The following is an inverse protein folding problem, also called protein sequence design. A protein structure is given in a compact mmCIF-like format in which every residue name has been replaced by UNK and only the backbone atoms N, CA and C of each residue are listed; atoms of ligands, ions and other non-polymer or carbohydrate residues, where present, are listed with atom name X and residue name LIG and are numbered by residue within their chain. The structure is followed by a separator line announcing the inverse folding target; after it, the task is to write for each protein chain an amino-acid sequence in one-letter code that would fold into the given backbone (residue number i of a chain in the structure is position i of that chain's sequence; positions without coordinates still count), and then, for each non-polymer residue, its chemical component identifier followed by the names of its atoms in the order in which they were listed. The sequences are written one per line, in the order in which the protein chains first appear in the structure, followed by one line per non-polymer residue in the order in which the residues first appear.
data_IF_267714154070
#
_entry.id   IF_267714154070
#
_cell.length_a   1.000
_cell.length_b   1.000
_cell.length_c   1.000
_cell.angle_alpha   90.00
_cell.angle_beta   90.00
_cell.angle_gamma   90.00
#
_symmetry.space_group_name_H-M   'P 1'
#
loop_
_entity.id
_entity.type
_entity.pdbx_description
1 polymer ?
#
# COMPACT_ATOMS: atom_id res chain seq x y z
N UNK A 1 -11.67 34.74 -51.00
CA UNK A 1 -12.46 34.04 -49.91
C UNK A 1 -13.11 32.63 -50.84
N UNK A 2 -12.19 31.58 -49.61
CA UNK A 2 -12.38 30.08 -50.29
C UNK A 2 -10.99 29.99 -49.72
N UNK A 3 -11.33 28.93 -48.28
CA UNK A 3 -10.14 27.79 -47.57
C UNK A 3 -10.51 28.35 -46.10
N UNK A 4 -11.05 27.13 -45.82
CA UNK A 4 -11.35 26.75 -44.70
C UNK A 4 -12.58 25.48 -44.51
N UNK A 5 -12.46 24.43 -44.77
CA UNK A 5 -12.97 23.27 -44.70
C UNK A 5 -12.88 21.83 -44.58
N UNK A 6 -11.28 21.55 -44.72
CA UNK A 6 -10.82 20.54 -44.50
C UNK A 6 -9.90 20.03 -43.35
N UNK A 7 -10.58 20.63 -42.20
CA UNK A 7 -9.60 20.56 -41.28
C UNK A 7 -10.93 19.31 -40.06
N UNK A 8 -11.88 19.25 -40.56
CA UNK A 8 -13.09 18.76 -39.32
C UNK A 8 -12.89 16.55 -40.10
N UNK A 9 -12.86 16.63 -41.40
CA UNK A 9 -13.02 15.60 -41.89
C UNK A 9 -11.88 14.46 -41.67
N UNK A 10 -11.07 14.71 -41.24
CA UNK A 10 -9.89 13.70 -41.08
C UNK A 10 -9.87 13.45 -39.35
N UNK A 11 -10.42 14.00 -38.23
CA UNK A 11 -10.02 13.64 -37.49
C UNK A 11 -11.54 12.82 -36.98
N UNK A 12 -12.43 12.75 -37.81
CA UNK A 12 -13.64 11.85 -37.68
C UNK A 12 -13.31 10.73 -37.85
N UNK A 13 -12.59 10.69 -39.17
CA UNK A 13 -12.13 9.05 -39.27
C UNK A 13 -10.89 8.53 -38.74
N UNK A 14 -9.87 9.26 -37.83
CA UNK A 14 -9.30 8.39 -36.74
C UNK A 14 -9.54 8.74 -35.56
N UNK A 15 -10.79 9.13 -35.19
CA UNK A 15 -11.64 8.69 -33.97
C UNK A 15 -12.56 7.27 -34.28
N UNK A 16 -12.92 7.16 -34.98
CA UNK A 16 -13.62 6.03 -36.05
C UNK A 16 -12.53 4.76 -35.98
N UNK A 17 -11.62 5.10 -36.45
CA UNK A 17 -10.11 3.99 -36.46
C UNK A 17 -9.94 3.50 -34.96
N UNK A 18 -9.34 4.33 -34.21
CA UNK A 18 -9.64 3.83 -32.80
C UNK A 18 -10.03 3.28 -32.19
N UNK A 19 -11.69 3.51 -32.14
CA UNK A 19 -13.13 2.74 -31.93
C UNK A 19 -12.86 1.20 -32.23
N UNK A 20 -12.73 1.09 -33.54
CA UNK A 20 -12.55 -0.09 -34.23
C UNK A 20 -11.44 -0.81 -34.18
N UNK A 21 -10.27 -0.16 -33.81
CA UNK A 21 -9.00 -1.52 -32.81
C UNK A 21 -8.98 -1.41 -31.58
N UNK A 22 -10.21 -1.05 -30.93
CA UNK A 22 -10.44 -1.11 -29.28
C UNK A 22 -11.59 -2.15 -29.60
N UNK A 23 -12.66 -1.94 -30.45
CA UNK A 23 -13.45 -3.17 -30.72
C UNK A 23 -12.90 -4.76 -31.06
N UNK A 24 -11.85 -4.94 -31.96
CA UNK A 24 -11.06 -5.39 -32.38
C UNK A 24 -10.33 -6.18 -31.50
N UNK A 25 -10.05 -5.80 -30.68
CA UNK A 25 -9.03 -5.89 -29.86
C UNK A 25 -10.11 -7.08 -28.65
N UNK A 26 -10.87 -6.39 -28.50
CA UNK A 26 -11.96 -7.21 -27.49
C UNK A 26 -12.38 -8.57 -28.56
N UNK A 27 -12.59 -8.19 -29.89
CA UNK A 27 -12.56 -9.26 -30.31
C UNK A 27 -11.40 -10.61 -30.75
N UNK A 28 -10.05 -10.07 -30.85
CA UNK A 28 -9.15 -10.94 -30.83
C UNK A 28 -8.97 -11.93 -29.59
N UNK A 29 -9.60 -11.57 -28.99
CA UNK A 29 -9.00 -12.76 -27.51
C UNK A 29 -10.54 -13.67 -26.89
N UNK A 30 -11.43 -13.70 -27.79
CA UNK A 30 -12.75 -14.49 -27.45
C UNK A 30 -12.53 -15.56 -26.37
N UNK A 31 -11.26 -16.09 -25.97
CA UNK A 31 -11.24 -17.12 -24.94
C UNK A 31 -10.88 -15.82 -24.06
N UNK A 32 -10.44 -14.84 -23.46
CA UNK A 32 -10.60 -13.97 -22.73
C UNK A 32 -11.62 -13.78 -22.15
N UNK A 33 -12.62 -13.31 -23.15
CA UNK A 33 -13.98 -12.93 -22.75
C UNK A 33 -14.51 -14.28 -22.13
N UNK A 34 -14.32 -15.14 -22.70
CA UNK A 34 -15.33 -16.51 -21.85
C UNK A 34 -14.25 -16.80 -20.86
N UNK A 35 -12.90 -16.92 -20.37
CA UNK A 35 -12.29 -17.50 -19.18
C UNK A 35 -12.73 -16.01 -18.10
N UNK A 36 -12.79 -14.26 -18.65
CA UNK A 36 -13.35 -14.06 -17.58
C UNK A 36 -15.21 -14.51 -17.18
N UNK A 37 -15.96 -15.08 -17.86
CA UNK A 37 -16.86 -15.41 -17.78
C UNK A 37 -17.40 -16.20 -17.23
N UNK A 38 -16.49 -17.35 -16.97
CA UNK A 38 -16.15 -18.93 -15.87
C UNK A 38 -15.12 -18.66 -14.54
N UNK A 39 -14.76 -16.91 -14.89
CA UNK A 39 -14.59 -16.83 -12.82
C UNK A 39 -13.91 -17.87 -12.03
N UNK A 40 -13.04 -18.95 -13.06
CA UNK A 40 -12.15 -19.75 -12.31
C UNK A 40 -10.62 -18.65 -12.24
N UNK A 41 -10.69 -17.89 -11.49
CA UNK A 41 -9.16 -17.15 -11.03
C UNK A 41 -8.49 -18.20 -10.33
N UNK A 42 -7.58 -18.43 -10.94
CA UNK A 42 -6.49 -19.45 -10.76
C UNK A 42 -5.75 -19.33 -9.45
N UNK A 43 -6.18 -18.41 -8.80
CA UNK A 43 -5.51 -18.19 -7.64
C UNK A 43 -6.89 -18.40 -6.31
N UNK A 44 -8.13 -18.72 -6.75
CA UNK A 44 -9.17 -18.68 -5.76
C UNK A 44 -9.03 -19.81 -4.81
N UNK A 45 -8.25 -21.23 -5.44
CA UNK A 45 -7.38 -22.28 -4.63
C UNK A 45 -6.74 -22.19 -3.90
N UNK A 46 -5.60 -21.53 -4.09
CA UNK A 46 -4.23 -20.72 -3.24
C UNK A 46 -4.53 -20.69 -1.74
N UNK A 47 -3.88 -21.70 -0.88
CA UNK A 47 -4.27 -21.06 0.16
C UNK A 47 -3.86 -19.85 0.85
N UNK A 48 -4.25 -19.76 2.07
CA UNK A 48 -3.72 -17.85 2.31
C UNK A 48 -2.39 -17.98 2.97
N UNK A 49 -1.25 -17.86 2.30
CA UNK A 49 0.37 -17.53 2.95
C UNK A 49 0.50 -16.23 3.22
N UNK A 50 0.88 -16.18 4.47
CA UNK A 50 1.30 -14.51 5.16
C UNK A 50 2.45 -13.72 4.37
N UNK A 51 3.62 -14.74 3.86
CA UNK A 51 4.43 -14.46 2.86
C UNK A 51 4.33 -13.78 1.87
N UNK A 52 2.69 -14.21 0.91
CA UNK A 52 2.36 -13.52 0.03
C UNK A 52 2.00 -11.86 0.12
N UNK A 53 2.03 -11.37 0.99
CA UNK A 53 1.62 -10.11 1.57
C UNK A 53 3.31 -9.15 2.09
N UNK A 54 4.25 -9.59 2.16
CA UNK A 54 5.72 -9.43 2.61
C UNK A 54 6.56 -9.19 1.49
N UNK A 55 7.52 -8.28 2.23
CA UNK A 55 8.36 -7.77 1.28
C UNK A 55 9.87 -7.27 1.87
N UNK A 56 10.97 -7.77 2.03
CA UNK A 56 11.84 -6.90 1.97
C UNK A 56 12.27 -5.92 1.28
N UNK A 57 12.40 -4.59 2.25
CA UNK A 57 12.00 -3.02 1.31
C UNK A 57 13.83 -3.22 0.98
N UNK A 58 14.03 -2.24 0.10
CA UNK A 58 15.15 -2.27 -0.04
C UNK A 58 15.78 -0.18 0.07
N UNK A 59 16.81 0.18 0.43
CA UNK A 59 16.96 0.83 0.84
C UNK A 59 17.98 2.33 -0.04
N UNK A 60 17.76 3.53 -0.58
CA UNK A 60 18.86 4.31 -0.56
C UNK A 60 19.01 5.68 0.26
N UNK A 61 20.65 5.11 0.36
CA UNK A 61 21.39 5.84 1.19
C UNK A 61 21.23 7.57 1.04
N UNK A 62 21.17 7.79 -0.34
CA UNK A 62 21.36 9.35 -0.71
C UNK A 62 19.96 10.02 -0.12
N UNK A 63 18.86 9.61 0.32
CA UNK A 63 17.64 10.03 0.94
C UNK A 63 17.93 10.23 1.81
N UNK A 64 18.94 9.09 3.03
CA UNK A 64 19.14 9.27 4.41
C UNK A 64 19.72 10.52 4.70
N UNK A 65 18.59 11.10 6.10
CA UNK A 65 19.33 12.16 6.74
C UNK A 65 20.46 11.89 7.66
N UNK A 66 20.54 10.63 7.87
CA UNK A 66 21.61 10.33 8.80
C UNK A 66 22.99 10.38 7.72
N UNK A 67 22.85 10.00 6.70
CA UNK A 67 23.99 9.57 5.65
C UNK A 67 24.45 11.17 5.36
N UNK A 68 23.19 12.05 4.54
CA UNK A 68 23.37 13.01 4.10
C UNK A 68 23.85 13.66 5.15
N UNK A 69 24.42 14.04 6.82
CA UNK A 69 24.61 15.22 7.46
C UNK A 69 26.20 14.28 8.08
N UNK A 70 26.01 13.27 8.21
CA UNK A 70 27.34 11.84 8.62
C UNK A 70 27.25 12.27 9.95
N UNK A 71 26.02 12.52 10.52
CA UNK A 71 26.01 12.77 12.05
C UNK A 71 25.20 11.65 12.50
N UNK A 72 25.36 10.83 13.69
CA UNK A 72 24.35 9.59 13.88
C UNK A 72 23.31 9.66 14.59
N UNK A 73 23.06 11.40 15.18
CA UNK A 73 22.12 12.16 15.65
C UNK A 73 20.93 12.67 15.21
N UNK A 74 21.19 13.19 13.68
CA UNK A 74 20.80 13.44 12.94
C UNK A 74 18.93 13.00 12.46
N UNK A 75 18.80 11.23 12.86
CA UNK A 75 18.04 10.71 12.30
C UNK A 75 18.19 9.42 13.18
N UNK A 76 16.46 8.74 13.72
CA UNK A 76 17.23 7.28 14.44
C UNK A 76 15.87 6.98 13.64
N UNK A 77 14.91 7.36 13.54
CA UNK A 77 13.36 6.75 13.37
C UNK A 77 13.37 5.02 12.95
N UNK A 78 13.98 5.11 11.84
CA UNK A 78 14.04 4.16 11.35
C UNK A 78 14.62 2.40 12.17
N UNK A 79 15.80 2.77 13.00
CA UNK A 79 16.22 2.34 14.27
C UNK A 79 15.72 1.92 14.62
N UNK A 80 14.66 3.03 15.61
CA UNK A 80 13.92 2.93 16.63
C UNK A 80 12.93 2.28 16.33
N UNK A 81 12.10 1.78 15.51
CA UNK A 81 10.81 1.39 14.82
C UNK A 81 10.72 0.13 14.73
N UNK A 82 12.23 -0.12 14.22
CA UNK A 82 12.62 -1.65 14.07
C UNK A 82 12.56 -2.75 14.69
N UNK A 83 11.79 -3.42 14.94
CA UNK A 83 11.49 -4.13 16.00
C UNK A 83 13.05 -5.73 15.78
N UNK A 84 13.19 -6.22 14.65
CA UNK A 84 14.25 -7.10 14.76
C UNK A 84 15.74 -6.33 14.70
N UNK A 85 15.62 -5.02 15.03
CA UNK A 85 17.27 -4.30 14.74
C UNK A 85 17.67 -4.71 13.75
N UNK A 86 17.14 -5.05 12.61
CA UNK A 86 18.17 -5.27 11.18
C UNK A 86 18.24 -4.61 10.31
N UNK A 87 18.33 -2.77 10.50
CA UNK A 87 18.85 -2.00 10.10
C UNK A 87 20.46 -1.02 10.44
N UNK A 88 21.31 -0.68 9.66
CA UNK A 88 22.12 -0.71 10.16
C UNK A 88 22.67 0.62 9.13
N UNK A 89 23.33 1.46 9.68
CA UNK A 89 23.43 2.85 9.17
C UNK A 89 25.11 3.12 9.87
N UNK A 90 26.11 3.13 8.50
CA UNK A 90 27.62 2.93 8.52
C UNK A 90 27.71 3.75 7.31
N UNK A 91 28.97 4.65 7.55
CA UNK A 91 30.00 4.97 6.31
C UNK A 91 29.06 5.21 5.11
N UNK A 92 27.75 6.36 5.51
CA UNK A 92 26.94 6.86 4.16
C UNK A 92 26.18 5.77 3.42
N UNK A 93 26.01 4.44 3.95
CA UNK A 93 25.41 3.32 3.92
C UNK A 93 24.12 2.75 4.51
N UNK A 94 22.77 2.39 4.16
CA UNK A 94 21.93 1.97 4.95
C UNK A 94 22.09 0.35 4.29
N UNK A 95 21.80 -0.64 5.12
CA UNK A 95 21.81 -1.65 4.79
C UNK A 95 20.33 -2.22 5.99
N UNK A 96 20.37 -3.25 5.19
CA UNK A 96 19.03 -4.04 5.78
C UNK A 96 19.77 -5.70 5.93
N UNK A 97 19.65 -6.44 7.21
CA UNK A 97 19.79 -7.67 7.25
C UNK A 97 18.45 -8.56 7.10
N UNK A 98 18.64 -8.85 5.58
CA UNK A 98 17.34 -10.04 4.89
C UNK A 98 17.08 -10.87 5.84
N UNK A 99 17.54 -12.11 6.50
CA UNK A 99 17.90 -13.09 7.02
C UNK A 99 16.80 -12.38 8.94
N UNK A 100 17.26 -11.30 9.23
CA UNK A 100 16.88 -10.71 10.47
C UNK A 100 15.49 -9.78 10.06
N UNK A 101 15.20 -10.01 9.01
CA UNK A 101 14.00 -8.54 8.61
C UNK A 101 13.04 -9.30 8.64
N UNK A 102 11.70 -8.41 9.70
CA UNK A 102 10.07 -9.38 9.58
C UNK A 102 9.50 -8.61 8.23
N UNK A 103 9.96 -8.17 7.50
CA UNK A 103 8.86 -7.85 6.15
C UNK A 103 8.12 -7.12 6.39
N UNK A 104 7.57 -6.10 7.69
CA UNK A 104 7.08 -5.43 8.27
C UNK A 104 6.36 -4.08 7.59
N UNK A 105 7.01 -4.02 6.95
CA UNK A 105 6.90 -2.36 6.36
C UNK A 105 6.92 -1.26 7.45
N UNK A 106 7.63 -1.59 9.05
CA UNK A 106 7.58 -0.18 9.25
C UNK A 106 8.92 0.74 9.45
N UNK A 107 9.83 0.27 8.80
CA UNK A 107 10.87 1.59 8.39
C UNK A 107 10.65 2.54 7.40
N UNK A 108 9.32 2.01 6.63
CA UNK A 108 9.09 2.58 5.36
C UNK A 108 8.25 3.48 6.00
N UNK A 109 7.13 3.26 6.66
CA UNK A 109 6.39 4.29 7.18
C UNK A 109 7.10 5.39 8.09
N UNK A 110 7.74 5.20 8.82
CA UNK A 110 8.68 6.08 9.99
C UNK A 110 9.90 6.67 8.82
N UNK A 111 10.35 6.54 8.04
CA UNK A 111 10.96 7.65 7.47
C UNK A 111 10.25 8.41 6.59
N UNK A 112 10.84 9.74 6.74
CA UNK A 112 10.56 10.93 6.61
C UNK A 112 11.00 11.57 4.91
N UNK A 113 11.99 10.68 4.69
CA UNK A 113 12.46 10.85 3.27
C UNK A 113 12.67 10.05 2.72
N UNK A 114 11.74 8.88 2.90
CA UNK A 114 11.57 7.77 1.75
C UNK A 114 12.92 7.13 1.65
N UNK A 115 13.87 6.90 2.53
CA UNK A 115 14.64 6.38 2.28
C UNK A 115 14.65 4.71 2.18
N UNK A 116 13.61 4.08 2.57
CA UNK A 116 12.91 2.76 2.50
C UNK A 116 12.11 2.60 1.41
N UNK A 117 12.21 1.62 0.05
CA UNK A 117 10.57 1.72 -0.15
C UNK A 117 10.46 0.40 -0.79
N UNK A 118 9.13 -0.26 -0.89
CA UNK A 118 8.91 -1.54 -1.28
C UNK A 118 7.92 -1.41 -2.33
N UNK A 119 8.28 -2.21 -3.62
CA UNK A 119 7.54 -2.84 -4.69
C UNK A 119 6.10 -2.41 -4.39
N UNK A 120 5.81 -3.52 -4.04
CA UNK A 120 4.37 -4.07 -3.57
C UNK A 120 3.18 -2.95 -2.65
N UNK A 121 3.93 -2.02 -1.90
CA UNK A 121 3.34 -1.51 -1.20
C UNK A 121 3.52 0.31 -0.73
N UNK A 122 3.81 0.57 -1.89
CA UNK A 122 4.35 2.15 -2.24
C UNK A 122 3.22 2.94 -1.35
N UNK A 123 3.16 4.10 -1.13
CA UNK A 123 2.20 5.05 -0.34
C UNK A 123 0.93 4.97 -1.55
N UNK A 124 1.13 5.27 -2.96
CA UNK A 124 0.34 5.30 -3.68
C UNK A 124 -0.74 4.24 -4.07
N UNK A 125 0.20 3.07 -3.80
CA UNK A 125 -0.81 1.64 -4.15
C UNK A 125 -1.68 1.39 -3.00
N UNK A 126 -1.03 1.61 -1.71
CA UNK A 126 -1.97 1.25 -0.34
C UNK A 126 -2.97 2.33 -0.13
N UNK A 127 -3.13 3.62 -1.17
CA UNK A 127 -4.25 4.35 -1.29
C UNK A 127 -4.61 4.37 -1.97
N UNK A 128 -4.57 3.69 -3.25
CA UNK A 128 -5.52 3.47 -3.72
C UNK A 128 -6.45 2.02 -3.85
N UNK A 129 -5.45 1.35 -3.55
CA UNK A 129 -6.17 0.02 -2.60
C UNK A 129 -7.29 0.03 -2.04
N UNK A 130 -6.97 1.19 -0.48
CA UNK A 130 -8.50 1.30 -0.05
C UNK A 130 -8.80 2.26 -0.45
N UNK A 131 -8.65 3.35 -1.77
CA UNK A 131 -9.79 3.91 -2.24
C UNK A 131 -10.39 3.60 -2.80
N UNK A 132 -10.44 2.44 -3.93
CA UNK A 132 -11.30 1.26 -4.87
C UNK A 132 -11.95 -0.04 -3.52
N UNK A 133 -11.05 0.10 -2.53
CA UNK A 133 -12.65 -1.08 -1.76
C UNK A 133 -13.26 0.22 -0.80
N UNK A 134 -12.98 1.26 -0.24
CA UNK A 134 -14.08 2.05 0.33
C UNK A 134 -15.16 2.82 -0.46
N UNK A 135 -14.67 2.47 -1.97
CA UNK A 135 -15.36 3.19 -3.02
C UNK A 135 -16.42 2.14 -3.53
N UNK A 136 -16.32 0.65 -3.52
CA UNK A 136 -16.93 -0.52 -3.75
C UNK A 136 -17.59 -1.19 -2.83
N UNK A 137 -17.51 -0.73 -1.36
CA UNK A 137 -17.86 -1.30 -0.27
C UNK A 137 -18.94 -0.33 1.13
N UNK A 138 -19.73 -0.70 1.82
CA UNK A 138 -20.40 0.02 2.01
C UNK A 138 -18.70 -0.27 3.78
N UNK A 139 -18.29 -0.71 3.61
CA UNK A 139 -17.11 -0.82 5.01
C UNK A 139 -16.02 -1.02 4.50
N UNK A 140 -14.83 -0.37 4.70
CA UNK A 140 -13.69 -1.18 4.05
C UNK A 140 -13.00 -1.35 5.44
N UNK A 141 -11.88 -2.72 5.94
CA UNK A 141 -11.52 -3.09 6.32
C UNK A 141 -9.77 -2.90 6.35
N UNK A 142 -8.78 -2.24 7.16
CA UNK A 142 -7.38 -2.25 7.10
C UNK A 142 -7.34 -3.35 8.09
N UNK A 143 -5.84 -4.77 7.78
CA UNK A 143 -6.11 -5.11 9.20
C UNK A 143 -4.44 -5.77 8.42
N UNK A 144 -4.14 -6.83 9.26
CA UNK A 144 -2.48 -7.05 8.87
C UNK A 144 -2.53 -8.96 8.59
N UNK A 145 -1.54 -9.81 8.41
CA UNK A 145 -1.12 -10.90 7.92
C UNK A 145 -1.34 -11.95 9.24
N UNK A 146 -0.90 -11.07 10.82
CA UNK A 146 -1.27 -12.34 11.65
C UNK A 146 -2.77 -11.96 12.22
N UNK A 147 -3.49 -10.92 11.94
CA UNK A 147 -5.38 -10.80 12.32
C UNK A 147 -6.01 -11.91 11.15
N UNK A 148 -5.56 -11.67 10.43
CA UNK A 148 -6.56 -12.23 9.13
C UNK A 148 -5.48 -13.52 8.98
N UNK A 149 -5.94 -15.07 9.46
CA UNK A 149 -5.83 -16.33 9.77
C UNK A 149 -6.52 -16.80 8.20
N UNK A 150 -7.15 -15.89 6.89
CA UNK A 150 -7.37 -16.51 6.09
C UNK A 150 -7.34 -15.19 4.40
N UNK A 151 -8.10 -15.80 3.32
CA UNK A 151 -7.45 -14.83 1.91
C UNK A 151 -8.64 -13.37 2.41
N UNK A 152 -7.80 -12.22 1.82
CA UNK A 152 -8.82 -11.43 2.74
C UNK A 152 -10.00 -11.54 1.31
N UNK A 153 -11.02 -10.81 1.68
CA UNK A 153 -12.17 -10.63 1.11
C UNK A 153 -11.63 -9.01 0.25
N UNK A 154 -12.85 -9.04 -0.47
CA UNK A 154 -12.61 -7.52 -1.41
C UNK A 154 -12.67 -6.46 -0.63
N UNK A 155 -13.21 -5.95 0.07
CA UNK A 155 -13.81 -4.73 1.50
C UNK A 155 -12.22 -5.03 2.12
N UNK A 156 -11.19 -6.09 2.32
CA UNK A 156 -10.22 -5.97 3.24
C UNK A 156 -8.81 -5.76 2.50
N UNK A 157 -8.14 -4.76 3.34
CA UNK A 157 -6.70 -4.64 2.72
C UNK A 157 -5.69 -5.00 3.95
N UNK A 158 -5.71 -6.46 3.61
CA UNK A 158 -4.92 -7.01 4.04
C UNK A 158 -2.87 -6.41 4.04
N UNK A 159 -2.12 -6.26 5.32
CA UNK A 159 -0.82 -5.76 5.52
C UNK A 159 0.12 -6.65 5.92
N UNK A 160 1.49 -6.63 5.85
CA UNK A 160 2.36 -7.30 6.55
C UNK A 160 1.77 -6.84 8.32
N UNK A 161 1.86 -5.50 8.27
CA UNK A 161 1.64 -4.69 9.35
C UNK A 161 0.62 -3.46 9.37
N UNK A 162 -0.36 -2.91 10.05
CA UNK A 162 -1.34 -2.06 10.03
C UNK A 162 -0.28 -0.49 10.20
N UNK A 163 0.64 -0.66 11.18
CA UNK A 163 2.05 0.05 10.93
C UNK A 163 2.71 0.16 9.89
N UNK A 164 2.46 -0.25 9.25
CA UNK A 164 3.27 0.06 7.49
C UNK A 164 2.39 1.29 6.80
N UNK A 165 1.18 1.74 7.11
CA UNK A 165 0.67 3.36 6.64
C UNK A 165 1.31 4.08 8.02
N UNK A 166 1.64 5.24 6.94
CA UNK A 166 1.99 6.49 7.72
C UNK A 166 0.97 7.29 8.10
N UNK A 167 1.67 8.82 8.89
CA UNK A 167 0.21 9.40 9.03
C UNK A 167 -0.49 9.94 7.97
N UNK A 168 0.66 10.07 6.69
CA UNK A 168 0.48 10.96 5.44
C UNK A 168 -0.24 10.17 4.98
N UNK A 169 -0.48 8.99 4.89
CA UNK A 169 -1.13 7.68 4.26
C UNK A 169 -2.62 7.85 4.80
N UNK A 170 -3.01 8.00 5.92
CA UNK A 170 -3.61 7.92 7.04
C UNK A 170 -5.01 8.97 7.00
N UNK A 171 -4.40 10.69 6.59
CA UNK A 171 -4.69 11.90 6.28
C UNK A 171 -5.21 11.87 5.42
N UNK A 172 -4.37 11.13 3.74
CA UNK A 172 -5.25 10.81 2.56
C UNK A 172 -6.58 10.26 2.71
N UNK A 173 -6.70 9.22 3.36
CA UNK A 173 -7.26 8.23 3.56
C UNK A 173 -8.55 8.80 4.04
N UNK A 174 -8.32 9.23 5.14
CA UNK A 174 -9.66 9.98 6.17
C UNK A 174 -10.09 11.30 5.84
N UNK A 175 -9.25 12.27 4.14
CA UNK A 175 -9.52 13.21 4.17
C UNK A 175 -10.73 12.48 3.00
N UNK A 176 -10.57 11.56 2.08
CA UNK A 176 -11.36 11.36 1.37
C UNK A 176 -12.67 10.10 1.88
N UNK A 177 -12.80 9.59 2.64
CA UNK A 177 -12.94 8.11 3.17
C UNK A 177 -13.45 8.57 4.54
N UNK A 178 -14.82 8.11 5.01
CA UNK A 178 -15.29 7.73 6.11
C UNK A 178 -15.71 6.72 6.66
N UNK A 179 -15.79 6.23 5.47
CA UNK A 179 -15.88 4.22 5.81
C UNK A 179 -14.91 3.55 6.42
N UNK A 180 -13.89 3.74 6.16
CA UNK A 180 -12.44 3.00 6.66
C UNK A 180 -12.42 2.44 8.38
N UNK A 181 -12.26 1.64 8.28
CA UNK A 181 -11.64 1.22 9.88
C UNK A 181 -10.69 0.13 10.18
N UNK A 182 -9.92 -0.16 11.06
CA UNK A 182 -8.88 -0.98 11.73
C UNK A 182 -9.56 -2.18 12.19
N UNK A 183 -9.46 -3.12 11.51
CA UNK A 183 -9.82 -4.60 12.23
C UNK A 183 -8.59 -5.63 12.84
N UNK A 184 -8.42 -5.64 13.68
CA UNK A 184 -7.41 -5.98 14.96
C UNK A 184 -8.04 -7.07 15.61
N UNK A 185 -8.29 -7.74 15.80
CA UNK A 185 -8.72 -9.03 17.43
C UNK A 185 -7.76 -8.68 18.56
N UNK A 186 -8.29 -8.36 19.34
CA UNK A 186 -8.22 -8.54 20.63
C UNK A 186 -6.89 -9.23 21.27
N UNK A 187 -5.30 -8.23 21.75
CA UNK A 187 -4.16 -9.09 22.30
C UNK A 187 -3.67 -9.92 20.72
N UNK A 188 -4.04 -9.52 19.60
CA UNK A 188 -3.43 -10.02 18.55
C UNK A 188 -1.75 -9.55 18.15
N UNK A 189 -1.45 -7.90 18.95
CA UNK A 189 -0.12 -7.22 18.98
C UNK A 189 0.54 -7.61 19.93
N UNK A 190 -0.16 -8.15 20.96
CA UNK A 190 0.94 -8.39 22.12
C UNK A 190 1.49 -9.94 22.01
N UNK A 191 1.23 -11.00 21.12
CA UNK A 191 2.24 -11.94 20.59
C UNK A 191 2.64 -11.85 19.38
N UNK A 192 2.87 -10.58 18.68
CA UNK A 192 3.16 -10.10 17.96
C UNK A 192 4.75 -9.93 17.81
N UNK A 193 5.50 -10.44 16.77
CA UNK A 193 7.04 -10.37 16.88
C UNK A 193 7.53 -8.86 16.17
N UNK A 194 6.22 -8.06 15.41
CA UNK A 194 6.66 -7.04 15.15
C UNK A 194 5.90 -6.17 16.18
N UNK A 195 6.60 -6.11 17.54
CA UNK A 195 6.37 -5.87 18.48
C UNK A 195 6.01 -4.25 18.96
N UNK A 196 6.69 -3.40 17.68
CA UNK A 196 6.75 -2.01 17.72
C UNK A 196 5.56 -1.25 17.00
N UNK A 197 4.82 -2.39 16.40
CA UNK A 197 3.91 -2.09 15.45
C UNK A 197 2.42 -1.21 15.85
N UNK A 198 2.27 -2.06 17.05
CA UNK A 198 0.63 -1.44 17.69
C UNK A 198 0.96 0.34 18.07
N UNK A 199 2.81 0.55 18.43
CA UNK A 199 2.58 2.07 18.76
C UNK A 199 2.45 2.78 17.43
N UNK A 200 3.34 2.25 16.17
CA UNK A 200 3.71 2.89 15.49
C UNK A 200 1.84 3.30 14.80
N UNK A 201 0.82 2.24 14.12
CA UNK A 201 -0.16 2.59 13.99
C UNK A 201 -1.22 3.21 14.61
N UNK A 202 -1.11 2.79 15.85
CA UNK A 202 -1.50 4.32 16.98
C UNK A 202 -1.42 5.85 16.74
N UNK A 203 0.01 5.57 16.36
CA UNK A 203 0.17 7.47 16.58
C UNK A 203 0.11 7.85 15.11
N UNK A 204 0.09 7.17 14.27
CA UNK A 204 0.14 7.29 13.08
C UNK A 204 -1.38 7.64 12.69
N UNK A 205 -2.42 6.87 13.09
CA UNK A 205 -3.98 7.11 13.24
C UNK A 205 -4.41 8.36 14.02
N UNK A 206 -3.40 8.61 15.16
CA UNK A 206 -4.39 9.65 16.33
C UNK A 206 -3.46 10.54 15.57
N UNK A 207 -2.41 10.67 14.95
CA UNK A 207 -2.20 12.09 14.31
C UNK A 207 -2.63 12.94 12.50
N UNK A 208 -3.35 11.54 11.84
CA UNK A 208 -4.35 11.75 11.02
C UNK A 208 -5.61 12.30 11.81
N UNK A 209 -5.66 11.76 12.59
CA UNK A 209 -7.04 12.17 13.20
C UNK A 209 -7.26 13.51 13.57
N UNK A 210 -6.09 13.94 13.63
CA UNK A 210 -5.89 15.66 14.58
C UNK A 210 -5.52 16.30 13.65
N UNK A 211 -5.00 16.15 12.45
CA UNK A 211 -5.29 17.01 10.66
C UNK A 211 -6.34 17.13 10.28
N UNK A 212 -7.14 15.96 10.42
CA UNK A 212 -8.50 16.04 9.26
C UNK A 212 -9.77 16.33 9.98
N UNK A 213 -9.53 15.63 11.65
CA UNK A 213 -10.83 16.30 12.47
C UNK A 213 -12.19 14.75 12.15
N UNK A 214 -11.50 14.13 11.70
CA UNK A 214 -12.06 12.67 11.51
C UNK A 214 -11.59 11.43 12.10
N UNK A 215 -12.24 10.43 12.86
CA UNK A 215 -11.91 9.51 13.56
C UNK A 215 -12.03 8.01 12.44
N UNK A 216 -10.95 6.85 13.16
CA UNK A 216 -11.06 5.72 12.59
C UNK A 216 -11.69 4.62 13.49
N UNK A 217 -12.18 4.17 12.63
CA UNK A 217 -13.14 2.42 13.58
C UNK A 217 -11.90 1.52 13.79
N UNK A 218 -12.31 1.13 15.17
CA UNK A 218 -11.44 -0.19 15.48
C UNK A 218 -12.29 -1.12 15.94
N UNK A 219 -12.44 -1.77 15.16
CA UNK A 219 -12.93 -2.90 15.60
C UNK A 219 -12.32 -4.39 15.70
N UNK A 220 -12.39 -4.97 17.06
CA UNK A 220 -12.24 -5.93 17.93
C UNK A 220 -13.01 -6.96 17.96
N UNK A 221 -13.24 -8.02 17.43
CA UNK A 221 -14.07 -9.12 17.72
C UNK A 221 -13.23 -10.17 18.51
#
# INVERSE_FOLDING_TARGET
MAQNQNHNEDRDFLDDLIDIQDSLQVLSNPLDALMGSLSIDPNTDKPFEPMDFKEIPWSNANRCLRCASGKAEACSRCLDVCPANCIDIHNQSVRIDDEACLQCGLCVAACPTETFNTRRHTSRMLYDQVARAASAYEQCYITCTRALARKPEGNEICLPCVGMLSADIWFSILTDFDNVSVYLPLGVCDRCRTTTGEEAYTQAIATAEEWTGATVGLEVD
#
